data_IF_750714573587
#
_entry.id   IF_750714573587
#
_cell.length_a   1.000
_cell.length_b   1.000
_cell.length_c   1.000
_cell.angle_alpha   90.00
_cell.angle_beta   90.00
_cell.angle_gamma   90.00
#
_symmetry.space_group_name_H-M   'P 1'
#
loop_
_entity.id
_entity.type
_entity.pdbx_description
1 polymer ?
#
# COMPACT_ATOMS: atom_id res chain seq x y z
N UNK A 1 5.96 -4.37 22.22
CA UNK A 1 6.48 -4.53 21.01
C UNK A 1 5.76 -5.35 19.89
N UNK A 2 5.23 -4.90 18.75
CA UNK A 2 4.81 -5.84 17.95
C UNK A 2 5.22 -6.19 16.75
N UNK A 3 4.80 -7.55 16.32
CA UNK A 3 6.31 -8.10 14.96
C UNK A 3 5.92 -7.21 13.76
N UNK A 4 6.80 -6.51 12.90
CA UNK A 4 6.95 -5.48 11.95
C UNK A 4 7.27 -6.85 11.00
N UNK A 5 7.10 -6.61 9.33
CA UNK A 5 7.69 -7.24 8.37
C UNK A 5 8.85 -7.60 8.23
N UNK A 6 9.88 -7.02 8.54
CA UNK A 6 11.21 -7.28 8.56
C UNK A 6 11.81 -8.23 9.75
N UNK A 7 11.23 -8.45 10.48
CA UNK A 7 10.74 -10.07 11.74
C UNK A 7 10.35 -10.94 11.34
N UNK A 8 9.72 -10.85 10.08
CA UNK A 8 9.27 -12.29 9.33
C UNK A 8 10.42 -13.48 9.34
N UNK A 9 10.83 -13.93 10.19
CA UNK A 9 12.01 -15.29 10.18
C UNK A 9 11.16 -16.21 11.02
N UNK A 10 11.91 -17.38 10.16
CA UNK A 10 11.24 -18.72 10.71
C UNK A 10 10.88 -19.03 12.05
N UNK A 11 11.84 -18.52 13.30
CA UNK A 11 11.76 -18.49 14.36
C UNK A 11 10.90 -18.06 14.87
N UNK A 12 10.12 -17.08 14.47
CA UNK A 12 8.92 -16.29 15.13
C UNK A 12 7.66 -16.12 13.87
N UNK A 13 7.60 -17.41 13.56
CA UNK A 13 6.14 -18.18 12.71
C UNK A 13 5.61 -18.26 13.40
N UNK A 14 5.57 -18.64 14.61
CA UNK A 14 4.42 -19.18 15.65
C UNK A 14 3.67 -17.29 16.09
N UNK A 15 4.30 -16.03 16.36
CA UNK A 15 3.98 -14.90 16.27
C UNK A 15 3.44 -14.25 15.16
N UNK A 16 1.99 -13.82 15.61
CA UNK A 16 1.09 -12.95 14.24
C UNK A 16 1.29 -11.77 14.10
N UNK A 17 1.02 -10.72 13.05
CA UNK A 17 1.47 -9.33 13.06
C UNK A 17 0.35 -9.04 13.68
N UNK A 18 0.22 -7.94 14.76
CA UNK A 18 -0.95 -6.90 15.36
C UNK A 18 -0.81 -5.75 15.13
N UNK A 19 -0.27 -5.36 14.14
CA UNK A 19 -0.38 -4.20 13.72
C UNK A 19 -0.06 -3.26 12.40
N UNK A 20 -1.61 -2.44 12.18
CA UNK A 20 -1.44 -2.15 10.43
C UNK A 20 -1.39 -0.80 11.00
N UNK A 21 -1.44 -0.37 9.14
CA UNK A 21 -1.64 1.38 8.79
C UNK A 21 -2.63 0.72 7.72
N UNK A 22 -3.94 1.51 8.39
CA UNK A 22 -4.96 1.71 7.14
C UNK A 22 -5.13 3.08 6.55
N UNK A 23 -5.60 2.89 5.05
CA UNK A 23 -5.48 4.13 4.59
C UNK A 23 -6.34 4.17 3.59
N UNK A 24 -7.48 4.98 3.10
CA UNK A 24 -8.84 4.61 2.16
C UNK A 24 -7.56 4.93 0.85
N UNK A 25 -8.76 4.11 -0.30
CA UNK A 25 -8.36 4.89 -2.08
C UNK A 25 -8.97 6.20 -2.06
N UNK A 26 -8.64 7.13 -2.05
CA UNK A 26 -8.65 8.53 -2.32
C UNK A 26 -9.62 8.16 -4.20
N UNK A 27 -8.53 7.77 -5.16
CA UNK A 27 -9.04 7.74 -6.03
C UNK A 27 -8.71 6.18 -6.81
N UNK A 28 -9.78 5.74 -7.75
CA UNK A 28 -9.53 4.64 -8.52
C UNK A 28 -9.25 5.04 -10.15
N UNK A 29 -7.99 4.29 -10.68
CA UNK A 29 -8.23 4.62 -11.93
C UNK A 29 -7.98 3.39 -12.46
N UNK A 30 -8.88 3.67 -13.68
CA UNK A 30 -8.87 2.37 -14.99
C UNK A 30 -8.23 1.97 -15.44
N UNK A 31 -6.87 2.36 -15.98
CA UNK A 31 -5.47 2.30 -16.01
C UNK A 31 -4.94 3.33 -15.55
N UNK A 32 -3.41 2.74 -15.10
CA UNK A 32 -2.61 3.29 -14.90
C UNK A 32 -2.05 4.47 -15.96
N UNK A 33 -1.69 5.86 -15.63
CA UNK A 33 -1.15 6.89 -16.02
C UNK A 33 -0.33 7.51 -15.80
N UNK A 34 0.23 8.03 -15.91
CA UNK A 34 1.77 9.10 -15.26
C UNK A 34 1.21 10.28 -15.93
N UNK A 35 2.12 11.31 -15.09
CA UNK A 35 1.49 12.38 -15.60
C UNK A 35 1.71 13.21 -17.06
N UNK A 36 0.81 14.75 -17.35
CA UNK A 36 1.01 15.01 -18.49
C UNK A 36 2.26 15.17 -19.00
N UNK A 37 2.14 14.55 -20.60
CA UNK A 37 3.66 14.46 -21.11
C UNK A 37 4.45 13.47 -21.29
N UNK A 38 3.97 12.16 -20.55
CA UNK A 38 4.91 10.85 -20.55
C UNK A 38 3.54 9.95 -20.17
N UNK A 39 2.13 10.39 -20.57
CA UNK A 39 1.31 9.01 -20.37
C UNK A 39 1.71 7.96 -20.91
N UNK A 40 2.15 7.46 -21.99
CA UNK A 40 2.30 6.82 -22.96
C UNK A 40 3.39 5.56 -22.51
N UNK A 41 3.92 6.31 -21.40
CA UNK A 41 5.00 5.23 -20.06
C UNK A 41 4.35 4.67 -19.72
N UNK A 42 3.05 4.81 -19.17
CA UNK A 42 2.09 3.91 -18.08
C UNK A 42 1.05 3.01 -19.27
N UNK A 43 0.95 3.66 -19.98
CA UNK A 43 -0.01 2.50 -21.14
C UNK A 43 1.36 1.28 -21.94
N UNK A 44 2.46 1.86 -21.62
CA UNK A 44 3.38 0.38 -22.32
C UNK A 44 4.06 -0.40 -20.96
N UNK A 45 3.94 0.16 -19.55
CA UNK A 45 4.35 -0.22 -18.33
C UNK A 45 2.91 -1.55 -18.12
N UNK A 46 1.65 -0.66 -18.70
CA UNK A 46 0.54 -1.46 -18.29
C UNK A 46 0.29 -3.02 -18.78
N UNK A 47 1.38 -2.64 -20.18
CA UNK A 47 1.34 -3.72 -21.61
C UNK A 47 2.35 -4.87 -20.93
N UNK A 48 2.94 -4.42 -20.39
CA UNK A 48 4.04 -5.50 -20.14
C UNK A 48 4.00 -6.32 -18.51
N UNK A 49 3.77 -5.57 -17.99
CA UNK A 49 3.62 -5.81 -16.33
C UNK A 49 1.97 -6.08 -15.81
N UNK A 50 1.59 -7.12 -15.99
CA UNK A 50 0.11 -6.92 -15.63
C UNK A 50 -0.14 -5.96 -13.90
N UNK A 51 0.87 -6.19 -13.66
CA UNK A 51 0.67 -5.49 -12.21
C UNK A 51 0.62 -4.17 -11.77
N UNK A 52 0.88 -3.12 -13.46
CA UNK A 52 1.02 -2.09 -13.73
C UNK A 52 0.04 -1.71 -14.72
N UNK A 53 -1.22 -2.04 -14.39
CA UNK A 53 -2.58 -1.79 -14.86
C UNK A 53 -3.45 -0.89 -14.61
N UNK A 54 -3.69 -1.32 -13.30
CA UNK A 54 -4.71 0.02 -12.38
C UNK A 54 -4.06 1.09 -11.38
N UNK A 55 -4.24 2.21 -11.34
CA UNK A 55 -3.70 3.33 -10.35
C UNK A 55 -4.76 3.10 -8.92
N UNK A 56 -3.67 3.15 -8.15
CA UNK A 56 -4.45 3.70 -7.02
C UNK A 56 -3.83 4.75 -6.02
N UNK A 57 -4.44 6.16 -5.52
CA UNK A 57 -4.14 6.86 -5.05
C UNK A 57 -5.07 6.53 -3.58
N UNK A 58 -3.82 6.54 -2.99
CA UNK A 58 -4.31 6.92 -1.22
C UNK A 58 -3.75 7.69 -0.71
N UNK A 59 -4.01 8.01 0.63
CA UNK A 59 -3.97 9.25 1.30
C UNK A 59 -2.59 8.61 2.09
N UNK A 60 -1.82 9.78 2.06
CA UNK A 60 -0.36 9.32 2.96
C UNK A 60 0.79 8.90 2.07
N UNK A 61 0.82 7.82 2.79
CA UNK A 61 2.27 6.83 2.01
C UNK A 61 3.55 7.06 2.36
N UNK A 62 4.73 6.80 1.88
CA UNK A 62 5.87 6.76 2.11
C UNK A 62 6.28 6.36 3.30
N UNK A 63 5.54 5.58 4.52
CA UNK A 63 5.91 5.03 5.32
C UNK A 63 7.47 3.82 4.85
N UNK A 64 7.78 3.20 5.79
CA UNK A 64 8.60 2.39 5.80
C UNK A 64 7.50 1.03 6.32
N UNK A 65 6.94 0.55 5.31
CA UNK A 65 5.69 -0.39 5.10
C UNK A 65 5.35 -0.98 4.19
N UNK A 66 4.73 -2.33 3.70
CA UNK A 66 4.69 -3.14 2.87
C UNK A 66 3.08 -2.92 2.85
N UNK A 67 2.61 -2.68 1.66
CA UNK A 67 1.29 -2.80 1.42
C UNK A 67 0.54 -4.29 1.03
N UNK A 68 -0.38 -4.67 2.28
CA UNK A 68 -0.37 -6.53 2.11
C UNK A 68 -1.67 -7.04 2.00
N UNK A 69 -2.72 -6.13 1.72
CA UNK A 69 -3.97 -6.07 1.39
C UNK A 69 -4.76 -5.16 0.88
N UNK A 70 -5.56 -4.98 0.14
CA UNK A 70 -5.64 -6.78 -0.84
C UNK A 70 -4.18 -6.88 -1.39
N UNK A 71 -3.89 -8.00 -1.78
CA UNK A 71 -2.85 -8.64 -2.29
C UNK A 71 -2.17 -7.87 -3.76
N UNK A 72 -1.06 -7.84 -3.45
CA UNK A 72 -0.39 -7.35 -5.34
C UNK A 72 -0.53 -6.79 -5.54
N UNK A 73 -0.45 -5.53 -4.81
CA UNK A 73 -0.58 -3.84 -4.95
C UNK A 73 0.99 -3.90 -4.51
N UNK A 74 1.31 -2.62 -5.25
CA UNK A 74 2.91 -2.20 -5.00
C UNK A 74 2.59 -0.64 -5.50
N UNK A 75 4.04 0.32 -4.52
CA UNK A 75 3.99 1.23 -4.84
C UNK A 75 4.18 1.69 -6.14
N UNK A 76 3.97 2.72 -7.11
CA UNK A 76 4.34 3.11 -8.18
C UNK A 76 6.18 3.47 -8.71
N UNK A 77 6.87 2.50 -9.04
CA UNK A 77 8.32 2.90 -9.02
C UNK A 77 8.36 4.28 -10.24
N UNK A 78 7.79 4.36 -11.56
CA UNK A 78 7.43 5.51 -12.19
C UNK A 78 7.11 6.86 -11.54
N UNK A 79 6.03 6.75 -10.59
CA UNK A 79 5.92 7.87 -10.09
C UNK A 79 6.13 8.37 -8.89
N UNK A 80 7.19 7.62 -8.09
CA UNK A 80 7.77 7.99 -6.91
C UNK A 80 7.15 7.66 -6.07
N UNK A 81 7.64 8.27 -4.71
CA UNK A 81 6.89 8.48 -3.29
C UNK A 81 6.60 9.51 -2.90
N UNK A 82 5.25 9.48 -1.79
CA UNK A 82 4.84 11.27 -1.88
C UNK A 82 4.18 10.45 -0.18
N UNK A 83 5.05 11.43 0.80
CA UNK A 83 4.48 11.82 2.31
C UNK A 83 2.56 12.00 2.26
N UNK A 84 2.08 13.11 1.51
CA UNK A 84 0.71 13.33 1.26
C UNK A 84 -0.65 12.53 0.40
N UNK A 85 0.31 12.10 -0.55
CA UNK A 85 -0.61 11.04 -1.53
C UNK A 85 0.53 10.12 -2.46
N UNK A 86 0.13 8.66 -2.26
CA UNK A 86 0.81 8.28 -2.83
C UNK A 86 -0.05 7.05 -4.11
N UNK A 87 0.62 6.81 -5.52
CA UNK A 87 -0.14 5.88 -6.03
C UNK A 87 1.04 4.48 -5.63
N UNK A 88 -0.64 4.00 -5.87
CA UNK A 88 -0.41 2.44 -6.28
C UNK A 88 -0.75 1.96 -6.97
N UNK A 89 0.21 0.42 -7.85
CA UNK A 89 -0.42 0.05 -8.96
C UNK A 89 -0.87 -1.50 -8.38
N UNK A 90 -1.53 -2.12 -9.31
CA UNK A 90 -1.94 -3.46 -9.33
C UNK A 90 -2.70 -3.67 -10.80
N UNK A 91 -2.80 -5.17 -10.26
CA UNK A 91 -3.67 -5.70 -11.95
C UNK A 91 -5.04 -5.79 -12.19
N UNK A 92 -5.69 -5.25 -10.89
CA UNK A 92 -7.09 -5.22 -10.97
C UNK A 92 -8.01 -5.90 -10.85
N UNK A 93 -7.44 -7.19 -9.90
CA UNK A 93 -7.82 -8.43 -9.63
C UNK A 93 -8.61 -7.61 -8.40
N UNK A 94 -7.69 -7.12 -7.61
CA UNK A 94 -8.23 -6.40 -6.06
C UNK A 94 -9.30 -6.15 -6.12
N UNK A 95 -10.02 -5.68 -7.49
CA UNK A 95 -11.37 -4.83 -7.31
C UNK A 95 -11.58 -3.33 -6.51
N UNK A 96 -10.33 -2.74 -6.01
CA UNK A 96 -10.54 -1.81 -5.52
C UNK A 96 -11.70 -0.63 -5.92
N UNK A 97 -12.40 0.12 -5.68
CA UNK A 97 -13.09 1.25 -5.62
C UNK A 97 -12.65 2.45 -5.30
N UNK A 98 -13.10 3.19 -4.75
CA UNK A 98 -12.76 4.50 -3.97
C UNK A 98 -13.47 4.53 -2.56
N UNK A 99 -13.23 4.93 -1.72
CA UNK A 99 -13.49 4.38 0.26
C UNK A 99 -12.69 3.19 0.52
N UNK A 100 -12.41 2.27 -0.25
CA UNK A 100 -11.89 0.93 0.12
C UNK A 100 -10.60 1.04 0.99
N UNK A 101 -10.26 0.48 1.32
CA UNK A 101 -9.29 0.59 2.51
C UNK A 101 -8.11 -0.57 1.84
N UNK A 102 -6.94 0.61 1.91
CA UNK A 102 -5.22 -0.59 2.02
C UNK A 102 -5.20 -0.84 3.05
N UNK A 103 -4.21 -2.06 3.43
CA UNK A 103 -3.43 -2.24 4.93
C UNK A 103 -2.06 -2.54 4.90
N UNK A 104 -1.37 -1.54 5.37
CA UNK A 104 0.29 -1.92 5.38
C UNK A 104 0.75 -2.96 6.32
N UNK A 105 1.34 -3.44 6.38
CA UNK A 105 2.35 -3.59 7.61
C UNK A 105 3.65 -2.63 8.03
N UNK A 106 4.30 -2.39 8.75
CA UNK A 106 5.47 -1.76 8.86
C UNK A 106 6.05 -2.75 9.24
N UNK A 107 7.87 -2.01 8.85
CA UNK A 107 8.90 -2.76 8.27
C UNK A 107 9.67 -2.96 9.75
N UNK A 108 9.26 -1.41 10.51
CA UNK A 108 10.01 -1.00 11.76
C UNK A 108 8.87 -0.59 12.84
N UNK A 109 8.26 -1.06 13.64
CA UNK A 109 7.60 -0.75 14.74
C UNK A 109 7.50 0.50 15.17
N UNK A 110 8.98 0.66 15.84
CA UNK A 110 9.93 1.99 16.48
C UNK A 110 9.39 2.94 15.45
N UNK A 111 10.25 2.75 14.30
CA UNK A 111 10.27 3.81 13.35
C UNK A 111 9.31 4.31 13.13
N UNK A 112 8.31 3.70 12.77
CA UNK A 112 6.64 3.61 11.70
C UNK A 112 6.10 4.26 12.51
N UNK A 113 4.95 3.41 14.24
CA UNK A 113 4.18 3.84 14.97
C UNK A 113 4.45 5.05 15.62
N UNK A 114 5.69 5.31 16.22
CA UNK A 114 5.84 6.58 16.54
C UNK A 114 5.52 7.94 15.63
N UNK A 115 5.48 7.82 14.86
CA UNK A 115 4.81 8.80 13.82
C UNK A 115 3.02 8.74 13.57
N UNK A 116 2.47 7.90 14.17
CA UNK A 116 0.89 8.19 14.58
C UNK A 116 0.53 8.60 16.03
N UNK A 117 -0.73 9.06 15.57
CA UNK A 117 -1.17 9.19 17.07
C UNK A 117 -1.58 8.21 17.81
N UNK A 118 -2.61 8.21 18.57
CA UNK A 118 -3.78 7.51 19.37
C UNK A 118 -3.74 5.77 18.02
N UNK A 119 -3.56 4.54 18.39
CA UNK A 119 -3.58 3.57 18.20
C UNK A 119 -5.12 2.75 18.45
N UNK A 120 -6.07 2.96 17.09
CA UNK A 120 -6.80 1.85 16.63
C UNK A 120 -6.63 0.53 17.38
N UNK A 121 -7.74 0.26 18.88
CA UNK A 121 -7.58 -0.90 18.50
C UNK A 121 -8.94 -1.70 17.71
N UNK A 122 -8.73 -3.00 17.33
CA UNK A 122 -9.78 -3.77 16.83
C UNK A 122 -9.25 -5.01 17.54
N UNK A 123 -10.77 -5.17 17.78
CA UNK A 123 -10.97 -6.52 18.97
C UNK A 123 -12.76 -7.60 18.38
N UNK A 124 -12.80 -8.56 17.83
CA UNK A 124 -14.06 -9.00 17.71
C UNK A 124 -14.97 -8.26 16.87
N UNK A 125 -14.24 -7.69 15.46
CA UNK A 125 -15.24 -6.73 15.03
C UNK A 125 -15.28 -5.67 15.17
N UNK A 126 -14.66 -5.10 15.85
CA UNK A 126 -14.89 -3.78 16.59
C UNK A 126 -13.74 -3.16 16.96
#
# INVERSE_FOLDING_TARGET
>A
MVKPSDFDLPLLDELLPACFIATPVLKALPRFELPYGVEWLGGLAGGWDANARRGYFIYGGNWQADAVSPAGLAGSGLYGHSSNQQLLVGSGLQALAVDDTVFFRPRQSEAVLQQFGDIAVYEGGR
#
